data_IF_405439294254
#
_entry.id   IF_405439294254
#
_cell.length_a   1.000
_cell.length_b   1.000
_cell.length_c   1.000
_cell.angle_alpha   90.00
_cell.angle_beta   90.00
_cell.angle_gamma   90.00
#
_symmetry.space_group_name_H-M   'P 1'
#
loop_
_entity.id
_entity.type
_entity.pdbx_description
1 polymer ?
#
# COMPACT_ATOMS: atom_id res chain seq x y z
N UNK A 1 21.01 5.41 -27.58
CA UNK A 1 19.68 4.68 -28.14
C UNK A 1 18.69 5.50 -26.47
N UNK A 2 17.62 5.70 -27.55
CA UNK A 2 16.55 5.83 -26.49
C UNK A 2 15.76 4.96 -26.41
N UNK A 3 15.82 4.99 -24.23
CA UNK A 3 15.27 3.94 -23.80
C UNK A 3 14.24 3.02 -24.39
N UNK A 4 13.54 1.94 -24.20
CA UNK A 4 12.68 1.05 -24.89
C UNK A 4 11.45 1.37 -23.52
N UNK A 5 10.33 0.90 -23.64
CA UNK A 5 9.53 0.67 -22.75
C UNK A 5 9.46 0.30 -21.47
N UNK A 6 10.17 -0.79 -21.70
CA UNK A 6 10.30 -1.93 -20.50
C UNK A 6 11.68 -1.07 -19.81
N UNK A 7 12.38 -0.23 -19.94
CA UNK A 7 13.72 0.59 -19.50
C UNK A 7 13.03 1.82 -18.91
N UNK A 8 12.06 2.13 -19.37
CA UNK A 8 11.14 3.38 -18.69
C UNK A 8 10.54 3.15 -17.42
N UNK A 9 9.55 1.79 -17.70
CA UNK A 9 8.51 1.27 -16.38
C UNK A 9 9.64 1.23 -15.42
N UNK A 10 10.57 0.05 -15.79
CA UNK A 10 11.99 -0.50 -14.59
C UNK A 10 12.30 1.09 -13.96
N UNK A 11 12.83 2.07 -14.66
CA UNK A 11 13.35 3.14 -14.11
C UNK A 11 11.92 4.02 -13.32
N UNK A 12 10.76 4.01 -13.52
CA UNK A 12 9.51 4.35 -12.98
C UNK A 12 9.08 3.84 -11.38
N UNK A 13 9.49 2.48 -11.67
CA UNK A 13 9.20 1.49 -10.56
C UNK A 13 10.83 1.96 -9.66
N UNK A 14 11.91 1.92 -10.30
CA UNK A 14 12.88 2.01 -9.30
C UNK A 14 13.10 3.24 -8.56
N UNK A 15 12.74 4.36 -8.81
CA UNK A 15 12.40 5.76 -8.65
C UNK A 15 11.18 5.66 -7.41
N UNK A 16 10.20 4.81 -7.76
CA UNK A 16 9.00 5.08 -7.10
C UNK A 16 9.05 5.33 -5.17
N UNK A 17 10.08 4.20 -4.72
CA UNK A 17 9.85 4.24 -2.88
C UNK A 17 10.49 5.03 -2.82
N UNK A 18 11.24 6.09 -3.30
CA UNK A 18 12.10 7.37 -2.77
C UNK A 18 11.29 8.99 -3.74
N UNK A 19 10.33 8.21 -4.05
CA UNK A 19 9.54 9.51 -4.52
C UNK A 19 8.67 10.47 -3.39
N UNK A 20 8.91 11.76 -3.10
CA UNK A 20 8.18 12.63 -2.18
C UNK A 20 8.97 13.36 -1.70
N UNK A 21 8.51 14.33 -0.50
CA UNK A 21 9.26 15.35 0.05
C UNK A 21 10.66 14.76 0.95
N UNK A 22 10.38 13.54 1.82
CA UNK A 22 11.02 12.41 2.62
C UNK A 22 11.42 11.82 2.44
N UNK A 23 11.59 11.53 0.78
CA UNK A 23 12.40 10.13 0.25
C UNK A 23 11.74 8.58 0.94
N UNK A 24 10.42 9.22 1.67
CA UNK A 24 9.54 7.50 1.76
C UNK A 24 8.63 7.58 0.91
N UNK A 25 8.87 7.38 -0.36
CA UNK A 25 7.65 7.18 -1.77
C UNK A 25 6.93 5.62 -1.89
N UNK A 26 6.31 5.54 -1.92
CA UNK A 26 5.63 4.67 -2.13
C UNK A 26 5.73 3.20 -2.81
N UNK A 27 5.35 2.03 -2.17
CA UNK A 27 5.75 0.43 -1.81
C UNK A 27 4.81 -0.21 -2.77
N UNK A 28 4.99 -0.97 -3.47
CA UNK A 28 3.88 -1.89 -4.36
C UNK A 28 3.24 -3.12 -4.12
N UNK A 29 2.30 -3.24 -3.52
CA UNK A 29 1.95 -4.40 -3.43
C UNK A 29 1.31 -4.99 -4.24
N UNK A 30 2.05 -6.12 -4.51
CA UNK A 30 1.63 -7.37 -5.63
C UNK A 30 0.88 -7.80 -5.48
N UNK A 31 -0.34 -8.19 -5.12
CA UNK A 31 -1.38 -9.68 -4.72
C UNK A 31 -2.59 -9.85 -5.95
N UNK A 32 -3.27 -10.84 -6.12
CA UNK A 32 -4.94 -11.29 -7.01
C UNK A 32 -5.38 -11.54 -5.95
N UNK A 33 -6.54 -10.73 -5.65
CA UNK A 33 -7.63 -10.83 -5.11
C UNK A 33 -8.92 -11.53 -6.14
N UNK A 34 -9.85 -12.01 -5.08
CA UNK A 34 -10.83 -12.43 -5.54
C UNK A 34 -11.81 -11.38 -6.16
N UNK A 35 -12.99 -11.81 -6.99
CA UNK A 35 -13.51 -10.89 -8.50
C UNK A 35 -14.51 -10.38 -7.19
N UNK A 36 -15.22 -10.50 -6.08
CA UNK A 36 -15.85 -9.93 -4.91
C UNK A 36 -15.24 -8.65 -4.03
N UNK A 37 -14.07 -8.95 -4.39
CA UNK A 37 -13.34 -8.10 -3.24
C UNK A 37 -12.65 -7.34 -4.31
N UNK A 38 -12.40 -7.12 -5.36
CA UNK A 38 -11.79 -5.94 -6.96
C UNK A 38 -13.19 -5.57 -7.05
N UNK A 39 -14.46 -6.26 -7.13
CA UNK A 39 -15.88 -5.03 -7.59
C UNK A 39 -15.74 -4.47 -6.16
N UNK A 40 -15.77 -4.77 -4.84
CA UNK A 40 -15.68 -3.96 -3.60
C UNK A 40 -15.28 -2.74 -3.59
N UNK A 41 -14.01 -3.22 -3.77
CA UNK A 41 -13.03 -1.88 -4.08
C UNK A 41 -12.78 -0.98 -4.88
N UNK A 42 -13.73 -1.28 -6.25
CA UNK A 42 -14.34 -0.58 -7.60
C UNK A 42 -15.46 0.38 -6.61
N UNK A 43 -16.81 -0.28 -5.97
CA UNK A 43 -17.49 0.56 -5.69
C UNK A 43 -17.55 1.13 -4.71
N UNK A 44 -16.38 0.97 -3.84
CA UNK A 44 -16.19 2.25 -2.74
C UNK A 44 -15.36 3.18 -3.07
N UNK A 45 -14.55 3.09 -4.16
CA UNK A 45 -13.63 3.80 -5.13
C UNK A 45 -14.57 5.16 -5.36
N UNK A 46 -15.24 4.78 -5.94
CA UNK A 46 -16.69 5.11 -7.03
C UNK A 46 -17.91 6.48 -6.03
N UNK A 47 -17.85 5.31 -4.81
CA UNK A 47 -18.56 6.36 -3.74
C UNK A 47 -18.07 7.79 -3.22
N UNK A 48 -17.02 7.21 -2.68
CA UNK A 48 -16.24 8.67 -2.12
C UNK A 48 -15.13 9.08 -3.08
N UNK A 49 -15.54 9.15 -4.70
CA UNK A 49 -15.10 9.75 -5.51
C UNK A 49 -13.22 9.84 -5.40
N UNK A 50 -12.68 8.69 -5.31
CA UNK A 50 -10.98 8.32 -4.54
C UNK A 50 -10.98 7.54 -5.66
N UNK A 51 -9.65 7.45 -6.02
CA UNK A 51 -8.97 6.32 -6.16
C UNK A 51 -8.89 4.51 -5.33
N UNK A 52 -9.23 3.70 -6.04
CA UNK A 52 -8.93 2.00 -5.13
C UNK A 52 -7.75 2.47 -4.33
N UNK A 53 -6.67 2.95 -4.79
CA UNK A 53 -5.16 2.79 -3.83
C UNK A 53 -5.51 3.80 -2.73
N UNK A 54 -6.11 4.70 -2.67
CA UNK A 54 -6.46 5.37 -1.48
C UNK A 54 -7.62 4.44 -0.55
N UNK A 55 -8.88 3.52 -0.88
CA UNK A 55 -9.08 2.82 -0.58
C UNK A 55 -8.90 2.06 0.04
N UNK A 56 -7.48 1.29 -0.36
CA UNK A 56 -6.93 -0.11 0.16
C UNK A 56 -6.23 0.46 1.07
N UNK A 57 -5.04 1.60 1.37
CA UNK A 57 -5.10 2.22 1.98
C UNK A 57 -5.31 2.93 3.33
N UNK A 58 -6.60 3.39 3.22
CA UNK A 58 -7.90 3.44 4.29
C UNK A 58 -7.95 2.13 5.00
N UNK A 59 -8.19 1.09 4.35
CA UNK A 59 -8.74 0.36 4.98
C UNK A 59 -7.53 -0.70 5.57
N UNK A 60 -6.24 -0.81 5.24
CA UNK A 60 -5.52 -1.15 5.67
C UNK A 60 -4.48 -0.84 7.19
N UNK A 61 -4.17 0.76 7.00
CA UNK A 61 -4.49 1.38 8.26
C UNK A 61 -5.33 1.71 9.17
N UNK A 62 -6.42 1.51 8.79
CA UNK A 62 -7.70 1.21 9.46
C UNK A 62 -7.82 -0.12 10.57
N UNK A 63 -7.56 -0.99 9.87
CA UNK A 63 -7.73 -2.35 10.35
C UNK A 63 -6.23 -2.17 11.27
N UNK A 64 -5.04 -1.94 10.78
CA UNK A 64 -3.99 -2.26 11.62
C UNK A 64 -4.14 -0.83 13.51
N UNK A 65 -4.88 0.31 13.26
CA UNK A 65 -5.18 0.72 14.17
C UNK A 65 -6.45 0.17 15.08
N UNK A 66 -7.14 -0.40 14.44
CA UNK A 66 -8.18 -1.44 15.08
C UNK A 66 -7.22 -2.36 15.57
N UNK A 67 -6.89 -3.04 15.31
CA UNK A 67 -5.52 -4.45 15.89
C UNK A 67 -4.67 -4.40 16.80
N UNK A 68 -4.56 -2.90 16.85
CA UNK A 68 -3.35 -2.64 17.60
C UNK A 68 -3.70 -1.82 19.01
N UNK A 69 -5.31 -1.29 19.00
CA UNK A 69 -5.50 -0.14 19.72
C UNK A 69 -5.65 -0.95 21.40
N UNK A 70 -5.38 -2.34 21.24
CA UNK A 70 -5.69 -3.35 22.82
C UNK A 70 -4.26 -3.76 23.24
N UNK A 71 -3.10 -3.79 22.37
CA UNK A 71 -1.94 -4.06 22.31
C UNK A 71 -1.54 -3.56 23.54
N UNK A 72 -1.16 -4.24 24.42
CA UNK A 72 0.22 -3.69 25.68
C UNK A 72 1.66 -3.86 25.05
N UNK A 73 2.30 -3.04 25.94
CA UNK A 73 3.90 -2.65 25.16
C UNK A 73 4.39 -3.95 24.36
N UNK A 74 4.23 -4.98 25.34
CA UNK A 74 5.05 -6.71 24.93
C UNK A 74 4.49 -7.27 23.21
N UNK A 75 3.09 -6.82 23.43
CA UNK A 75 2.18 -7.30 22.29
C UNK A 75 2.47 -5.99 21.08
N UNK A 76 2.80 -4.97 21.42
CA UNK A 76 3.18 -4.29 20.35
C UNK A 76 4.76 -4.57 19.36
N UNK A 77 5.49 -4.34 20.76
CA UNK A 77 6.69 -4.54 19.86
C UNK A 77 7.09 -6.00 19.27
N UNK A 78 6.11 -7.06 20.00
CA UNK A 78 6.11 -8.24 18.97
C UNK A 78 5.40 -7.99 17.80
N UNK A 79 4.63 -7.17 17.37
CA UNK A 79 3.81 -7.08 16.18
C UNK A 79 4.93 -6.03 15.35
N UNK A 80 5.74 -5.37 16.06
CA UNK A 80 6.65 -4.68 15.34
C UNK A 80 7.74 -5.48 14.68
N UNK A 81 8.45 -6.07 15.29
CA UNK A 81 9.45 -6.83 14.89
C UNK A 81 9.20 -8.12 14.41
N UNK A 82 8.22 -8.16 13.51
CA UNK A 82 8.00 -9.08 12.41
C UNK A 82 8.13 -8.38 10.82
N UNK A 83 8.59 -6.85 11.15
CA UNK A 83 8.28 -6.21 9.64
C UNK A 83 9.43 -5.70 9.17
N UNK A 84 10.46 -5.85 9.96
CA UNK A 84 12.01 -5.76 9.50
C UNK A 84 12.56 -5.85 8.63
N UNK A 85 12.92 -5.37 7.47
CA UNK A 85 13.55 -5.85 6.26
C UNK A 85 15.13 -6.40 6.70
#
# INVERSE_FOLDING_TARGET
MPKTPAERQAAYRARRPFAGPDHNGERRINTWVDTGTYLALKRLANHHGVTRRAVLERIVVAEEARVTSGMDDNAWEAYMQDVTP
#
